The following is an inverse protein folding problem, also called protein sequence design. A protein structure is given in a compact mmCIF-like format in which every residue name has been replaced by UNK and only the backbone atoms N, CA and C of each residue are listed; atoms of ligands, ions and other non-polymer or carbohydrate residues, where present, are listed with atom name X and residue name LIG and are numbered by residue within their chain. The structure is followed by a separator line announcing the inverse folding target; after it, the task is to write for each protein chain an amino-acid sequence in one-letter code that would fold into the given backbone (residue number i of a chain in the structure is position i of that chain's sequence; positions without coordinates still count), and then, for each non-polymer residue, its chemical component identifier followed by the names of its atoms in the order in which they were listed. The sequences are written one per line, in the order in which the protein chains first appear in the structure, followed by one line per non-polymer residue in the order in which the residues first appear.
data_IF_231934963317
#
_entry.id   IF_231934963317
#
_cell.length_a   1.000
_cell.length_b   1.000
_cell.length_c   1.000
_cell.angle_alpha   90.00
_cell.angle_beta   90.00
_cell.angle_gamma   90.00
#
_symmetry.space_group_name_H-M   'P 1'
#
loop_
_entity.id
_entity.type
_entity.pdbx_description
1 polymer ?
#
# COMPACT_ATOMS: atom_id res chain seq x y z
N UNK A 1 5.49 -10.97 4.34
CA UNK A 1 6.13 -9.54 4.02
C UNK A 1 6.55 -9.69 2.41
N UNK A 2 5.37 -8.90 1.56
CA UNK A 2 6.33 -8.95 0.18
C UNK A 2 6.29 -7.68 -0.13
N UNK A 3 6.79 -7.11 -1.39
CA UNK A 3 7.11 -5.74 -1.98
C UNK A 3 6.49 -4.89 -1.81
N UNK A 4 4.52 -5.55 -1.73
CA UNK A 4 3.61 -4.26 -1.62
C UNK A 4 3.58 -3.78 0.14
N UNK A 5 3.63 -4.69 0.96
CA UNK A 5 3.29 -4.84 2.15
C UNK A 5 4.75 -4.05 2.48
N UNK A 6 5.98 -3.93 2.50
CA UNK A 6 7.21 -3.43 2.62
C UNK A 6 6.78 -2.05 2.17
N UNK A 7 6.45 -1.85 0.79
CA UNK A 7 6.01 -0.52 0.26
C UNK A 7 5.42 0.07 0.98
N UNK A 8 3.88 0.04 1.54
CA UNK A 8 3.08 0.33 2.14
C UNK A 8 3.57 1.11 3.88
N UNK A 9 4.24 0.13 4.82
CA UNK A 9 4.84 0.26 5.77
C UNK A 9 5.84 1.50 5.53
N UNK A 10 6.63 1.85 4.64
CA UNK A 10 7.58 2.62 4.58
C UNK A 10 7.02 3.70 4.08
N UNK A 11 5.51 3.95 3.44
CA UNK A 11 4.80 5.09 3.48
C UNK A 11 4.42 5.75 4.67
N UNK A 12 4.05 4.69 5.56
CA UNK A 12 3.16 4.74 6.71
C UNK A 12 4.03 5.37 7.55
N UNK A 13 5.59 4.84 7.77
CA UNK A 13 6.57 5.34 9.05
C UNK A 13 6.74 6.65 8.23
N UNK A 14 6.56 6.88 6.90
CA UNK A 14 6.96 8.49 6.38
C UNK A 14 5.83 9.04 6.79
N UNK A 15 5.02 8.77 6.98
CA UNK A 15 4.02 9.89 7.53
C UNK A 15 3.16 10.17 6.20
N UNK A 16 2.49 9.19 5.46
CA UNK A 16 1.92 8.97 4.34
C UNK A 16 0.14 8.46 4.91
N UNK A 17 -0.48 9.26 4.95
CA UNK A 17 -2.03 9.26 5.00
C UNK A 17 -2.86 8.66 3.82
N UNK A 18 -2.65 9.66 2.71
CA UNK A 18 -3.66 9.43 1.38
C UNK A 18 -3.02 8.66 0.50
N UNK A 19 -3.36 7.95 -0.56
CA UNK A 19 -2.97 7.80 -1.97
C UNK A 19 -4.08 7.83 -3.10
N UNK A 20 -3.85 8.68 -3.95
CA UNK A 20 -4.42 8.76 -4.91
C UNK A 20 -3.81 7.72 -5.99
N UNK A 21 -4.96 6.30 -6.67
CA UNK A 21 -4.37 5.46 -7.30
C UNK A 21 -5.68 5.23 -8.64
N UNK A 22 -5.09 4.70 -9.73
CA UNK A 22 -6.28 4.25 -10.44
C UNK A 22 -5.54 2.96 -11.16
N UNK A 23 -5.76 2.14 -10.35
CA UNK A 23 -5.16 0.53 -10.53
C UNK A 23 -5.67 -0.14 -11.46
N UNK A 24 -5.27 -0.84 -12.14
CA UNK A 24 -4.84 -2.16 -13.20
C UNK A 24 -4.24 -3.50 -12.55
N UNK A 25 -4.52 -4.56 -13.11
CA UNK A 25 -4.68 -5.77 -13.20
C UNK A 25 -3.13 -5.70 -12.29
N UNK A 26 -2.03 -5.25 -12.79
CA UNK A 26 -0.42 -5.46 -11.85
C UNK A 26 -0.68 -4.63 -10.12
N UNK A 27 -1.64 -3.93 -10.31
CA UNK A 27 -1.53 -2.42 -8.90
C UNK A 27 -2.38 -3.46 -8.04
N UNK A 28 -3.27 -4.52 -8.26
CA UNK A 28 -4.17 -5.56 -7.17
C UNK A 28 -3.84 -6.00 -6.16
N UNK A 29 -2.61 -6.13 -6.41
CA UNK A 29 -1.47 -6.97 -4.94
C UNK A 29 -0.74 -5.47 -4.13
N UNK A 30 -0.89 -4.15 -4.55
CA UNK A 30 -0.59 -3.13 -3.67
C UNK A 30 -2.30 -3.18 -3.67
N UNK A 31 -3.43 -3.04 -4.03
CA UNK A 31 -4.56 -2.59 -3.37
C UNK A 31 -4.44 -3.37 -2.21
N UNK A 32 -4.59 -5.04 -2.50
CA UNK A 32 -4.79 -5.55 -1.35
C UNK A 32 -4.10 -5.70 0.05
N UNK A 33 -2.94 -4.99 -0.34
CA UNK A 33 -1.97 -4.84 0.80
C UNK A 33 -2.33 -3.66 1.43
N UNK A 34 -3.08 -2.64 1.06
CA UNK A 34 -3.67 -1.69 1.50
C UNK A 34 -4.36 -2.12 2.75
N UNK A 35 -5.13 -2.99 2.74
CA UNK A 35 -6.10 -3.60 3.67
C UNK A 35 -5.57 -4.34 4.27
N UNK A 36 -4.17 -5.06 4.19
CA UNK A 36 -3.51 -5.73 5.17
C UNK A 36 -2.64 -5.07 6.54
N UNK A 37 -2.30 -3.35 5.97
CA UNK A 37 -1.51 -2.92 6.31
C UNK A 37 -1.98 -1.66 7.33
N UNK A 38 -2.18 -1.66 8.52
CA UNK A 38 -3.06 -0.97 9.24
C UNK A 38 -2.17 0.66 9.40
N UNK A 39 -2.56 1.71 9.46
CA UNK A 39 -2.36 3.26 8.89
C UNK A 39 -2.54 3.58 7.22
N UNK A 40 -2.99 2.87 7.13
CA UNK A 40 -3.83 2.99 5.05
C UNK A 40 -4.71 1.76 4.96
#
# INVERSE_FOLDING_TARGET
MNGAESLLRSLVNSGVDTCFANPGTSEMHFVAALDRVDGM
#
